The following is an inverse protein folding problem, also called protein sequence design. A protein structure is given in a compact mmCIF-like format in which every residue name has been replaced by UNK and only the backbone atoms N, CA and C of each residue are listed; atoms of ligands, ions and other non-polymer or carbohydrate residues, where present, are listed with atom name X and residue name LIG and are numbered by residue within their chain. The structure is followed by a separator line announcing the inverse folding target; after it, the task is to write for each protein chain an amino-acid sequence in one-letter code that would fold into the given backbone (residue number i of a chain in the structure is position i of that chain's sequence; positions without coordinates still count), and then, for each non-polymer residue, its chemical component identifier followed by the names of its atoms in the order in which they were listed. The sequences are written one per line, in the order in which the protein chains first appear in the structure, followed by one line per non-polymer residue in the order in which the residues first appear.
data_IF_589029798010
#
_entry.id   IF_589029798010
#
_cell.length_a   1.000
_cell.length_b   1.000
_cell.length_c   1.000
_cell.angle_alpha   90.00
_cell.angle_beta   90.00
_cell.angle_gamma   90.00
#
_symmetry.space_group_name_H-M   'P 1'
#
loop_
_entity.id
_entity.type
_entity.pdbx_description
1 polymer ?
#
# COMPACT_ATOMS: atom_id res chain seq x y z
N UNK A 1 -1.04 8.91 -12.81
CA UNK A 1 -0.13 7.58 -12.72
C UNK A 1 -0.23 6.54 -12.67
N UNK A 2 -1.55 6.01 -13.27
CA UNK A 2 -2.14 4.45 -13.31
C UNK A 2 -0.98 4.15 -14.53
N UNK A 3 -0.63 4.44 -15.53
CA UNK A 3 0.26 3.88 -16.59
C UNK A 3 1.59 4.09 -16.75
N UNK A 4 2.53 3.51 -17.15
CA UNK A 4 4.00 3.49 -17.21
C UNK A 4 4.11 4.90 -17.97
N UNK A 5 4.07 5.33 -18.95
CA UNK A 5 3.73 6.21 -19.87
C UNK A 5 3.25 7.73 -19.30
N UNK A 6 2.12 7.83 -18.52
CA UNK A 6 1.58 8.66 -17.52
C UNK A 6 3.12 9.08 -16.35
N UNK A 7 3.29 7.82 -15.23
CA UNK A 7 4.60 8.02 -14.54
C UNK A 7 6.19 8.46 -15.15
N UNK A 8 6.33 8.05 -16.29
CA UNK A 8 7.25 8.94 -17.00
C UNK A 8 7.08 10.42 -16.79
N UNK A 9 5.86 10.62 -17.64
CA UNK A 9 5.58 12.27 -17.40
C UNK A 9 5.34 13.17 -15.91
N UNK A 10 5.21 12.25 -14.99
CA UNK A 10 4.98 13.27 -13.91
C UNK A 10 6.46 13.00 -13.17
N UNK A 11 7.33 12.37 -13.54
CA UNK A 11 8.81 11.87 -12.93
C UNK A 11 9.32 13.14 -13.64
N UNK A 12 9.43 13.39 -14.95
CA UNK A 12 9.94 14.31 -15.74
C UNK A 12 9.53 15.68 -15.06
N UNK A 13 8.72 16.20 -15.04
CA UNK A 13 7.55 17.30 -14.51
C UNK A 13 8.49 17.39 -12.57
N UNK A 14 8.02 16.52 -12.05
CA UNK A 14 8.52 16.45 -10.16
C UNK A 14 9.67 16.68 -9.95
N UNK A 15 10.99 16.43 -11.45
CA UNK A 15 12.49 15.81 -11.27
C UNK A 15 12.36 14.90 -10.27
N UNK A 16 11.63 13.89 -10.73
CA UNK A 16 11.84 12.67 -9.45
C UNK A 16 12.14 11.04 -10.38
N UNK A 17 13.14 10.41 -9.83
CA UNK A 17 12.59 8.62 -10.18
C UNK A 17 11.46 8.64 -10.64
N UNK A 18 11.54 7.93 -11.76
CA UNK A 18 9.70 7.07 -12.18
C UNK A 18 9.45 6.62 -11.09
N UNK A 19 10.33 5.39 -10.87
CA UNK A 19 10.46 4.53 -9.21
C UNK A 19 9.74 4.93 -8.32
N UNK A 20 10.15 6.36 -7.83
CA UNK A 20 9.31 6.76 -6.77
C UNK A 20 7.89 7.37 -6.88
N UNK A 21 7.60 8.12 -8.14
CA UNK A 21 6.51 8.07 -8.73
C UNK A 21 5.50 6.77 -8.36
N UNK A 22 6.25 5.54 -9.40
CA UNK A 22 5.25 3.82 -8.94
C UNK A 22 5.01 3.90 -7.49
N UNK A 23 5.95 4.26 -6.74
CA UNK A 23 5.06 4.23 -5.22
C UNK A 23 4.48 5.09 -4.62
N UNK A 24 4.40 6.12 -5.24
CA UNK A 24 3.50 6.91 -4.81
C UNK A 24 1.82 6.35 -5.22
N UNK A 25 2.34 6.52 -6.22
CA UNK A 25 0.65 6.00 -6.92
C UNK A 25 0.16 4.61 -6.40
N UNK A 26 0.81 3.18 -5.99
CA UNK A 26 0.82 2.34 -5.38
C UNK A 26 0.29 2.50 -4.02
N UNK A 27 1.17 3.43 -3.38
CA UNK A 27 0.61 3.75 -1.92
C UNK A 27 -1.13 4.49 -1.89
N UNK A 28 -1.17 5.54 -2.79
CA UNK A 28 -2.27 6.05 -3.17
C UNK A 28 -3.41 5.15 -3.70
N UNK A 29 -3.11 3.87 -4.84
CA UNK A 29 -3.93 2.80 -4.98
C UNK A 29 -4.32 1.93 -3.50
N UNK A 30 -3.58 1.66 -2.59
CA UNK A 30 -3.90 1.23 -1.22
C UNK A 30 -4.94 1.92 -0.52
N UNK A 31 -4.25 3.48 -0.50
CA UNK A 31 -5.28 4.27 0.25
C UNK A 31 -6.70 4.80 -0.31
N UNK A 32 -7.67 3.07 -1.07
CA UNK A 32 -8.52 3.84 -1.67
C UNK A 32 -9.29 2.48 -0.92
N UNK A 33 -8.73 1.99 -0.05
CA UNK A 33 -9.29 0.91 1.15
C UNK A 33 -9.77 1.48 1.92
N UNK A 34 -10.93 1.52 2.45
CA UNK A 34 -11.46 2.37 3.73
C UNK A 34 -10.88 2.25 5.13
N UNK A 35 -9.76 2.57 5.75
CA UNK A 35 -9.48 2.52 6.81
C UNK A 35 -7.94 2.32 6.35
N UNK A 36 -7.44 2.76 5.15
CA UNK A 36 -6.08 2.83 5.01
C UNK A 36 -5.88 3.86 4.46
N UNK A 37 -4.95 4.83 5.68
CA UNK A 37 -4.50 6.45 5.17
C UNK A 37 -3.07 6.31 4.49
N UNK A 38 -2.38 6.90 4.82
CA UNK A 38 -0.76 7.30 3.93
C UNK A 38 -0.12 6.52 5.07
N UNK A 39 0.23 6.37 6.66
CA UNK A 39 0.71 5.75 7.37
C UNK A 39 0.64 4.69 7.45
N UNK A 40 -0.91 3.95 6.73
CA UNK A 40 -1.07 2.48 6.98
C UNK A 40 -0.68 1.88 5.60
N UNK A 41 -0.60 2.62 4.41
CA UNK A 41 0.10 2.32 3.21
C UNK A 41 1.83 2.45 3.21
N UNK A 42 1.72 3.28 3.66
CA UNK A 42 3.92 3.08 4.11
C UNK A 42 3.52 1.80 5.07
N UNK A 43 2.81 1.79 6.08
CA UNK A 43 2.85 -0.03 6.90
C UNK A 43 2.78 -1.31 6.25
N UNK A 44 1.90 -1.07 5.07
CA UNK A 44 1.69 -2.41 4.23
C UNK A 44 2.68 -2.19 3.66
N UNK A 45 3.44 -1.34 2.38
CA UNK A 45 4.50 -1.28 1.64
C UNK A 45 5.80 -2.03 2.68
N UNK A 46 6.10 -1.10 3.67
CA UNK A 46 7.47 -1.78 4.61
C UNK A 46 7.00 -3.16 5.15
N UNK A 47 5.70 -3.67 4.94
CA UNK A 47 5.65 -5.62 5.02
C UNK A 47 5.50 -5.99 4.23
N UNK A 48 5.62 -5.21 3.02
CA UNK A 48 5.59 -5.76 1.57
C UNK A 48 4.59 -6.35 0.96
N UNK A 49 3.86 -5.27 1.42
CA UNK A 49 2.61 -5.30 0.29
C UNK A 49 2.34 -4.20 -0.38
N UNK A 50 2.80 -4.14 -1.71
CA UNK A 50 3.07 -2.90 -2.32
C UNK A 50 1.64 -2.34 -3.14
N UNK A 51 1.08 -3.82 -3.14
CA UNK A 51 -0.55 -3.15 -4.13
C UNK A 51 -1.32 -3.96 -3.58
N UNK A 52 -2.84 -3.46 -3.59
CA UNK A 52 -4.16 -3.76 -3.85
C UNK A 52 -4.12 -5.20 -3.85
N UNK A 53 -3.40 -5.68 -5.09
CA UNK A 53 -3.77 -7.27 -5.71
C UNK A 53 -3.05 -8.08 -4.99
N UNK A 54 -1.72 -7.36 -4.44
CA UNK A 54 -0.80 -8.63 -3.55
C UNK A 54 -1.45 -7.95 -1.96
N UNK A 55 -2.27 -7.50 -1.76
CA UNK A 55 -3.26 -7.61 -0.14
C UNK A 55 -3.72 -8.25 -0.67
N UNK A 56 -5.02 -8.38 -1.50
CA UNK A 56 -5.95 -9.30 -1.85
C UNK A 56 -5.50 -10.60 -1.87
N UNK A 57 -4.43 -11.30 -1.35
CA UNK A 57 -3.90 -12.52 -1.76
C UNK A 57 -3.15 -13.09 -0.56
N UNK A 58 -3.04 -12.08 0.56
CA UNK A 58 -2.33 -12.17 1.89
C UNK A 58 -3.01 -12.81 2.78
N UNK A 59 -2.53 -13.65 3.72
CA UNK A 59 -3.18 -14.34 5.14
C UNK A 59 -3.39 -13.38 5.90
N UNK A 60 -3.82 -13.09 6.66
CA UNK A 60 -5.01 -11.67 7.59
C UNK A 60 -3.55 -12.05 8.75
N UNK A 61 -3.81 -13.10 9.28
CA UNK A 61 -3.10 -13.01 10.88
C UNK A 61 -1.06 -13.22 10.49
N UNK A 62 -0.59 -13.23 9.13
CA UNK A 62 0.46 -13.54 9.40
C UNK A 62 1.09 -12.04 8.86
N UNK A 63 0.46 -11.15 7.61
CA UNK A 63 0.24 -9.46 7.15
C UNK A 63 0.12 -8.82 8.86
N UNK A 64 -0.70 -9.31 9.32
CA UNK A 64 -0.89 -8.79 10.79
C UNK A 64 0.67 -8.35 12.06
N UNK A 65 0.66 -9.89 11.85
CA UNK A 65 2.17 -10.07 12.63
C UNK A 65 3.48 -9.25 12.17
N UNK A 66 3.28 -9.66 11.25
CA UNK A 66 4.27 -8.34 10.01
C UNK A 66 4.68 -7.13 9.83
N UNK A 67 3.41 -6.37 10.14
CA UNK A 67 2.55 -4.83 9.97
C UNK A 67 3.42 -4.65 11.50
N UNK A 68 3.26 -5.52 12.99
CA UNK A 68 3.15 -5.11 14.50
C UNK A 68 5.00 -5.06 14.31
N UNK A 69 5.80 -6.10 14.04
CA UNK A 69 7.44 -6.33 13.64
C UNK A 69 8.34 -4.84 12.80
N UNK A 70 7.12 -4.92 12.12
CA UNK A 70 7.85 -3.58 10.99
C UNK A 70 7.39 -2.52 11.71
N UNK A 71 6.38 -2.13 12.48
CA UNK A 71 6.01 -1.12 13.25
C UNK A 71 7.05 -0.74 14.79
N UNK A 72 7.07 -1.92 15.15
CA UNK A 72 8.10 -1.66 16.05
C UNK A 72 9.43 -1.35 16.02
N UNK A 73 9.91 -1.36 14.73
CA UNK A 73 11.37 -1.01 14.19
C UNK A 73 11.25 0.31 13.60
N UNK A 74 10.24 0.90 12.59
CA UNK A 74 10.09 2.11 11.93
C UNK A 74 9.41 2.91 12.52
N UNK A 75 8.44 2.48 13.17
CA UNK A 75 7.73 3.26 14.03
C UNK A 75 6.82 4.40 12.88
N UNK A 76 6.06 3.30 12.04
CA UNK A 76 5.42 4.22 11.08
C UNK A 76 3.79 5.15 11.36
N UNK A 77 3.69 3.90 12.03
CA UNK A 77 2.03 4.36 12.37
C UNK A 77 2.01 4.48 14.01
N UNK A 78 1.68 5.92 14.38
CA UNK A 78 1.02 5.83 15.84
C UNK A 78 -0.02 4.97 16.27
N UNK A 79 -0.87 4.43 16.05
CA UNK A 79 -1.56 3.17 16.28
C UNK A 79 -1.65 2.13 15.43
N UNK A 80 -1.53 0.89 15.86
CA UNK A 80 -1.27 -0.13 15.42
C UNK A 80 -2.31 -1.39 14.94
N UNK A 81 -2.30 -1.32 13.73
CA UNK A 81 -3.91 -1.81 13.43
C UNK A 81 -4.33 -2.99 13.73
N UNK A 82 -5.52 -3.63 14.52
CA UNK A 82 -6.24 -4.32 14.42
C UNK A 82 -6.49 -5.84 14.04
N UNK A 83 -6.40 -6.73 14.10
CA UNK A 83 -6.70 -8.04 13.38
C UNK A 83 -7.88 -8.05 11.91
N UNK A 84 -8.92 -7.46 13.16
CA UNK A 84 -10.22 -7.38 12.41
C UNK A 84 -9.90 -5.95 11.42
N UNK A 85 -9.26 -5.20 11.52
CA UNK A 85 -8.89 -4.25 10.17
C UNK A 85 -7.94 -4.83 9.37
N UNK A 86 -7.04 -5.39 9.84
CA UNK A 86 -5.87 -6.57 8.39
C UNK A 86 -7.57 -7.17 7.46
N UNK A 87 -8.25 -8.21 8.46
CA UNK A 87 -8.91 -8.79 7.58
C UNK A 87 -10.02 -7.65 6.79
N UNK A 88 -10.47 -7.00 6.89
CA UNK A 88 -11.56 -6.06 6.11
C UNK A 88 -10.63 -5.27 5.14
N UNK A 89 -9.21 -5.20 5.29
CA UNK A 89 -8.73 -4.46 4.49
C UNK A 89 -8.29 -5.63 3.16
N UNK A 90 -7.36 -6.46 3.64
CA UNK A 90 -7.95 -7.80 2.71
C UNK A 90 -9.35 -7.83 1.74
N UNK A 91 -9.95 -7.97 2.89
CA UNK A 91 -11.80 -8.22 2.05
C UNK A 91 -11.94 -7.35 0.90
N UNK A 92 -11.61 -5.64 1.01
CA UNK A 92 -11.75 -4.87 0.71
C UNK A 92 -10.95 -4.91 -0.46
N UNK A 93 -9.50 -5.19 -0.44
CA UNK A 93 -8.76 -5.36 -2.08
C UNK A 93 -9.10 -6.62 -2.56
N UNK A 94 -9.61 -7.51 -2.44
CA UNK A 94 -10.19 -8.63 -3.12
C UNK A 94 -11.57 -8.23 -3.92
N UNK A 95 -12.18 -7.11 -3.28
CA UNK A 95 -13.52 -6.37 -4.39
C UNK A 95 -13.17 -5.24 -5.21
N UNK A 96 -12.50 -4.81 -4.63
CA UNK A 96 -11.87 -3.58 -5.37
C UNK A 96 -10.99 -3.07 -6.35
N UNK A 97 -10.36 -4.36 -6.26
CA UNK A 97 -9.02 -4.23 -7.47
C UNK A 97 -8.19 -3.31 -8.01
N UNK A 98 -7.04 -4.04 -8.29
CA UNK A 98 -6.18 -2.96 -8.32
C UNK A 98 -5.83 -1.64 -9.59
N UNK A 99 -5.73 -0.36 -9.65
CA UNK A 99 -5.78 0.54 -10.74
C UNK A 99 -4.50 1.08 -11.64
N UNK A 100 -3.80 0.30 -10.92
CA UNK A 100 -2.06 0.94 -11.08
C UNK A 100 -1.90 -0.64 -12.39
N UNK A 101 -1.02 -0.07 -13.55
CA UNK A 101 -0.80 -0.76 -14.62
C UNK A 101 0.48 -1.12 -14.54
N UNK A 102 1.08 -1.63 -15.14
CA UNK A 102 2.93 -1.46 -14.85
C UNK A 102 3.85 -1.78 -16.26
#
# INVERSE_FOLDING_TARGET
MASPAARKQWADKAGMPTQEILTLANRADLSRINGVGGAFSDLLEAAGVDTVKELAHRRADNLHQKMLEVNAEKKLTMREPTPAQVEDWIAQAKTLGGKISY
#
